data_IF_079571019608
#
_entry.id   IF_079571019608
#
_cell.length_a   1.000
_cell.length_b   1.000
_cell.length_c   1.000
_cell.angle_alpha   90.00
_cell.angle_beta   90.00
_cell.angle_gamma   90.00
#
_symmetry.space_group_name_H-M   'P 1'
#
loop_
_entity.id
_entity.type
_entity.pdbx_description
1 polymer ?
#
# COMPACT_ATOMS: atom_id res chain seq x y z
N UNK A 1 19.59 40.68 -22.17
CA UNK A 1 19.19 39.80 -20.92
C UNK A 1 18.15 39.17 -21.35
N UNK A 2 16.30 39.44 -22.30
CA UNK A 2 15.80 38.67 -22.42
C UNK A 2 16.05 37.05 -23.20
N UNK A 3 16.85 36.82 -23.93
CA UNK A 3 17.23 35.97 -24.91
C UNK A 3 17.83 34.82 -23.67
N UNK A 4 18.84 35.42 -22.52
CA UNK A 4 19.35 34.73 -21.78
C UNK A 4 18.00 34.19 -21.02
N UNK A 5 17.23 34.48 -20.48
CA UNK A 5 16.26 34.66 -19.60
C UNK A 5 15.01 32.91 -20.66
N UNK A 6 14.86 33.48 -21.47
CA UNK A 6 14.13 32.07 -22.19
C UNK A 6 15.00 30.54 -22.22
N UNK A 7 16.08 31.06 -22.18
CA UNK A 7 17.28 30.05 -22.44
C UNK A 7 17.04 29.16 -20.87
N UNK A 8 17.29 29.93 -19.88
CA UNK A 8 17.29 29.24 -18.59
C UNK A 8 16.05 28.92 -18.22
N UNK A 9 15.19 29.22 -18.29
CA UNK A 9 13.62 28.75 -18.10
C UNK A 9 13.03 27.16 -19.14
N UNK A 10 13.58 27.22 -20.48
CA UNK A 10 13.50 26.32 -21.35
C UNK A 10 14.37 25.55 -20.79
N UNK A 11 15.45 25.04 -19.89
CA UNK A 11 16.29 24.20 -19.50
C UNK A 11 15.95 23.67 -18.09
N UNK A 12 14.88 24.42 -17.63
CA UNK A 12 14.21 24.39 -16.05
C UNK A 12 13.26 23.20 -16.03
N UNK A 13 12.58 23.81 -17.64
CA UNK A 13 11.66 23.41 -17.70
C UNK A 13 11.45 21.60 -18.30
N UNK A 14 12.58 21.51 -19.28
CA UNK A 14 13.34 20.20 -19.70
C UNK A 14 14.17 19.31 -18.38
N UNK A 15 14.19 20.05 -17.82
CA UNK A 15 14.76 19.09 -15.58
C UNK A 15 13.48 18.52 -15.25
N UNK A 16 12.45 19.50 -15.23
CA UNK A 16 11.38 19.61 -14.43
C UNK A 16 10.10 17.61 -15.20
N UNK A 17 10.58 17.93 -16.61
CA UNK A 17 9.99 16.76 -17.39
C UNK A 17 10.51 15.68 -17.27
N UNK A 18 12.04 15.85 -17.15
CA UNK A 18 12.56 14.68 -17.26
C UNK A 18 12.42 14.09 -15.65
N UNK A 19 12.95 15.20 -14.26
CA UNK A 19 12.32 14.62 -13.15
C UNK A 19 11.07 13.80 -13.23
N UNK A 20 9.82 14.11 -13.35
CA UNK A 20 8.90 13.22 -13.97
C UNK A 20 8.72 12.19 -14.12
N UNK A 21 9.08 12.44 -15.50
CA UNK A 21 9.76 10.97 -16.20
C UNK A 21 10.50 9.63 -15.79
N UNK A 22 11.28 10.41 -15.15
CA UNK A 22 12.33 9.31 -14.44
C UNK A 22 11.34 8.67 -13.24
N UNK A 23 10.58 9.56 -12.18
CA UNK A 23 9.28 9.36 -11.08
C UNK A 23 9.02 8.29 -11.61
N UNK A 24 8.38 8.48 -12.73
CA UNK A 24 7.48 7.42 -13.70
C UNK A 24 7.96 6.15 -14.18
N UNK A 25 9.69 6.15 -14.29
CA UNK A 25 10.01 4.85 -14.80
C UNK A 25 10.93 4.11 -13.76
N UNK A 26 10.76 5.12 -12.72
CA UNK A 26 11.47 4.21 -11.81
C UNK A 26 10.39 3.45 -10.62
N UNK A 27 9.11 3.96 -11.19
CA UNK A 27 8.13 3.41 -10.16
C UNK A 27 7.94 1.47 -10.25
N UNK A 28 8.92 1.20 -9.83
CA UNK A 28 8.82 -0.37 -10.27
C UNK A 28 7.85 -1.03 -9.59
N UNK A 29 7.00 -2.22 -10.05
CA UNK A 29 5.92 -2.28 -10.06
C UNK A 29 6.15 -2.99 -8.40
N UNK A 30 5.63 -3.23 -7.41
CA UNK A 30 5.49 -3.59 -6.27
C UNK A 30 4.49 -4.84 -6.86
N UNK A 31 5.51 -6.15 -7.05
CA UNK A 31 4.31 -7.21 -7.45
C UNK A 31 4.32 -8.02 -5.95
N UNK A 32 2.99 -8.70 -5.99
CA UNK A 32 2.12 -9.42 -4.34
C UNK A 32 1.88 -10.37 -5.14
N UNK A 33 2.11 -11.92 -4.19
CA UNK A 33 1.80 -12.86 -4.44
C UNK A 33 1.21 -13.50 -3.56
N UNK A 34 -0.15 -13.80 -3.25
CA UNK A 34 -0.98 -14.19 -2.16
C UNK A 34 -1.35 -15.43 -2.08
N UNK A 35 -1.02 -16.03 -1.46
CA UNK A 35 -1.70 -17.61 -0.96
C UNK A 35 -3.04 -17.11 0.05
N UNK A 36 -4.02 -17.80 -0.35
CA UNK A 36 -5.20 -17.27 0.29
C UNK A 36 -5.68 -18.98 1.40
N UNK A 37 -5.94 -18.59 2.67
CA UNK A 37 -6.32 -20.13 3.70
C UNK A 37 -7.29 -20.88 2.94
N UNK A 38 -7.02 -21.87 3.35
CA UNK A 38 -8.85 -22.57 3.48
C UNK A 38 -9.16 -22.74 4.92
N UNK A 39 -8.90 -22.12 5.74
CA UNK A 39 -9.57 -21.53 6.92
C UNK A 39 -9.69 -20.11 7.06
N UNK A 40 -11.26 -19.62 6.66
CA UNK A 40 -11.61 -18.17 7.02
C UNK A 40 -12.06 -17.81 8.08
N UNK A 41 -12.06 -18.48 9.27
CA UNK A 41 -13.12 -17.98 10.61
C UNK A 41 -12.47 -16.89 10.95
N UNK A 42 -11.83 -16.17 11.02
CA UNK A 42 -11.78 -14.99 11.77
C UNK A 42 -10.50 -14.62 11.21
N UNK A 43 -10.01 -13.34 11.35
CA UNK A 43 -8.87 -12.33 11.33
C UNK A 43 -7.61 -12.90 12.37
N UNK A 44 -6.83 -12.73 11.93
CA UNK A 44 -5.44 -13.75 12.74
C UNK A 44 -4.56 -12.65 12.47
N UNK A 45 -4.32 -12.14 13.53
CA UNK A 45 -2.58 -11.10 14.17
C UNK A 45 -1.79 -11.66 12.80
N UNK A 46 -1.12 -10.46 12.52
CA UNK A 46 0.20 -11.06 12.26
C UNK A 46 1.29 -10.43 12.18
N UNK A 47 1.52 -8.75 12.75
CA UNK A 47 2.63 -8.21 12.89
C UNK A 47 1.85 -6.45 13.56
N UNK A 48 2.70 -6.14 14.31
CA UNK A 48 2.60 -4.45 14.51
C UNK A 48 3.76 -3.45 13.90
N UNK A 49 3.20 -3.07 13.41
CA UNK A 49 4.34 -1.60 12.79
C UNK A 49 3.21 0.11 13.24
N UNK A 50 4.63 -0.01 13.69
CA UNK A 50 4.15 1.82 14.39
C UNK A 50 3.00 2.44 14.64
N UNK A 51 2.49 1.20 16.23
CA UNK A 51 1.36 1.18 16.69
C UNK A 51 0.66 0.69 15.97
N UNK A 52 0.39 0.22 14.71
CA UNK A 52 -0.49 -0.05 14.11
C UNK A 52 -0.44 -1.70 14.24
N UNK A 53 -1.73 -2.37 14.59
CA UNK A 53 -1.61 -3.66 14.28
C UNK A 53 -2.69 -4.09 12.73
N UNK A 54 -1.71 -5.11 12.69
CA UNK A 54 -1.61 -5.49 10.72
C UNK A 54 -2.18 -7.09 11.13
N UNK A 55 -3.64 -7.33 10.96
CA UNK A 55 -3.98 -8.19 10.16
C UNK A 55 -4.42 -9.15 9.20
N UNK A 56 -4.78 -10.29 8.71
CA UNK A 56 -4.46 -11.39 8.23
C UNK A 56 -6.07 -12.38 7.83
N UNK A 57 -7.06 -11.29 6.78
CA UNK A 57 -7.84 -12.34 6.81
C UNK A 57 -8.39 -13.74 5.40
N UNK A 58 -8.62 -14.72 5.56
CA UNK A 58 -8.54 -15.32 4.49
C UNK A 58 -7.16 -15.82 3.72
N UNK A 59 -5.94 -15.43 4.39
CA UNK A 59 -4.78 -15.27 3.56
C UNK A 59 -3.48 -16.04 4.44
N UNK A 60 -3.24 -17.01 3.89
CA UNK A 60 -1.91 -18.03 4.23
C UNK A 60 -0.89 -16.74 4.57
N UNK A 61 -0.26 -16.79 3.07
CA UNK A 61 0.93 -15.99 3.14
C UNK A 61 0.70 -14.96 2.22
N UNK A 62 1.58 -13.91 2.07
CA UNK A 62 1.78 -12.94 1.02
C UNK A 62 3.58 -12.75 0.94
N UNK A 63 3.83 -12.97 -0.38
CA UNK A 63 5.15 -12.43 -0.64
C UNK A 63 5.11 -11.53 -1.41
N UNK A 64 6.31 -10.63 -1.69
CA UNK A 64 6.19 -9.19 -2.10
C UNK A 64 7.84 -9.47 -2.93
N UNK A 65 7.51 -9.07 -3.84
CA UNK A 65 8.99 -9.27 -5.46
C UNK A 65 8.96 -7.37 -5.53
N UNK A 66 10.44 -7.30 -5.07
CA UNK A 66 10.34 -6.08 -5.66
C UNK A 66 12.22 -5.99 -5.93
N UNK A 67 12.68 -4.97 -7.32
CA UNK A 67 13.66 -5.57 -7.88
C UNK A 67 14.15 -6.96 -8.15
N UNK A 68 13.08 -7.73 -8.77
CA UNK A 68 13.72 -9.63 -8.83
C UNK A 68 13.82 -9.64 -7.74
N UNK A 69 14.06 -9.59 -6.80
CA UNK A 69 13.96 -10.18 -5.68
C UNK A 69 12.89 -10.70 -4.57
N UNK A 70 11.97 -11.69 -4.24
CA UNK A 70 10.96 -11.76 -3.34
C UNK A 70 11.36 -11.92 -1.97
N UNK A 71 10.75 -11.30 -0.63
CA UNK A 71 10.20 -11.84 0.51
C UNK A 71 9.08 -11.32 0.52
N UNK A 72 8.63 -12.26 1.96
CA UNK A 72 8.11 -12.52 2.95
C UNK A 72 7.44 -10.92 3.12
N UNK A 73 6.01 -10.34 3.57
CA UNK A 73 5.73 -9.09 3.63
C UNK A 73 6.04 -8.64 4.91
N UNK A 74 5.59 -9.24 5.81
CA UNK A 74 6.11 -9.12 7.26
C UNK A 74 7.73 -8.48 7.13
N UNK A 75 8.45 -9.26 6.78
CA UNK A 75 9.84 -9.47 6.70
C UNK A 75 10.22 -8.00 5.76
N UNK A 76 9.52 -7.78 4.94
CA UNK A 76 9.83 -6.85 4.24
C UNK A 76 9.54 -5.56 4.70
N UNK A 77 8.23 -5.44 5.50
CA UNK A 77 7.95 -4.23 6.11
C UNK A 77 9.00 -3.97 7.24
N UNK A 78 9.06 -4.73 7.94
CA UNK A 78 10.00 -4.57 9.39
C UNK A 78 11.26 -4.38 9.13
N UNK A 79 12.35 -4.91 7.74
CA UNK A 79 13.41 -4.72 7.40
C UNK A 79 13.21 -3.39 6.65
N UNK A 80 12.28 -2.35 6.61
CA UNK A 80 12.30 -1.33 5.87
C UNK A 80 12.82 -1.41 3.94
N UNK A 81 12.80 -2.71 3.68
CA UNK A 81 12.57 -3.13 2.21
C UNK A 81 11.59 -2.40 1.63
N UNK A 82 10.48 -1.89 1.86
CA UNK A 82 9.24 -1.40 1.34
C UNK A 82 8.52 -0.87 2.65
N UNK A 83 7.89 0.21 2.35
CA UNK A 83 6.83 0.87 3.18
C UNK A 83 5.40 0.77 3.17
N UNK A 84 4.84 0.84 4.40
CA UNK A 84 2.69 1.00 3.91
C UNK A 84 2.55 2.26 3.10
N UNK A 85 3.37 3.11 2.88
CA UNK A 85 2.73 3.98 2.16
C UNK A 85 3.55 3.35 0.75
N UNK A 86 4.47 2.92 0.05
CA UNK A 86 4.82 2.53 -0.78
C UNK A 86 3.77 1.11 -1.38
N UNK A 87 3.36 0.33 -0.44
CA UNK A 87 1.91 -0.56 -0.44
C UNK A 87 0.71 -0.01 -1.27
N UNK A 88 0.34 1.23 -0.27
CA UNK A 88 -0.61 1.79 -0.12
C UNK A 88 -0.52 2.55 -1.66
N UNK A 89 0.15 3.03 -1.61
CA UNK A 89 0.46 3.60 -3.08
C UNK A 89 0.34 2.69 -4.31
N UNK A 90 0.88 1.69 -4.33
CA UNK A 90 0.92 0.91 -5.37
C UNK A 90 -0.49 -0.13 -5.42
N UNK A 91 -2.04 0.44 -4.78
CA UNK A 91 -3.22 -0.48 -5.11
C UNK A 91 -3.48 0.02 -6.55
N UNK A 92 -4.70 -0.82 -7.01
CA UNK A 92 -5.01 -0.54 -7.87
C UNK A 92 -6.13 0.67 -8.29
N UNK A 93 -6.41 0.86 -7.30
CA UNK A 93 -7.66 2.32 -6.89
C UNK A 93 -7.83 2.18 -5.48
N UNK A 94 -8.31 3.03 -5.11
CA UNK A 94 -8.52 2.95 -3.17
C UNK A 94 -10.18 3.91 -2.69
N UNK A 95 -10.78 3.58 -1.96
CA UNK A 95 -12.23 4.24 -1.42
C UNK A 95 -11.78 4.73 0.10
N UNK A 96 -12.23 5.90 -0.01
CA UNK A 96 -12.15 6.41 1.55
C UNK A 96 -13.37 6.73 2.37
N UNK A 97 -13.60 6.10 3.58
CA UNK A 97 -14.70 6.63 4.02
C UNK A 97 -14.84 7.76 5.14
N UNK A 98 -15.86 8.01 5.25
CA UNK A 98 -16.00 9.50 6.55
C UNK A 98 -16.40 8.80 7.60
N UNK A 99 -15.41 8.23 8.18
CA UNK A 99 -15.50 7.45 9.82
C UNK A 99 -14.65 7.57 10.57
N UNK A 100 -13.73 8.42 10.40
CA UNK A 100 -12.38 9.04 10.78
C UNK A 100 -11.48 9.02 9.68
N UNK A 101 -11.67 8.11 8.59
CA UNK A 101 -10.21 8.14 7.74
C UNK A 101 -9.67 6.76 7.32
N UNK A 102 -10.92 5.86 7.34
CA UNK A 102 -10.41 4.57 6.91
C UNK A 102 -10.64 4.47 5.50
N UNK A 103 -9.34 3.81 4.85
CA UNK A 103 -9.33 3.44 3.39
C UNK A 103 -9.39 1.77 3.15
N UNK A 104 -9.94 1.88 1.84
CA UNK A 104 -9.82 0.42 0.98
C UNK A 104 -8.96 0.63 0.14
N UNK A 105 -7.96 -0.52 0.06
CA UNK A 105 -7.13 -0.50 -1.08
C UNK A 105 -7.31 -1.55 -2.23
N UNK A 106 -7.65 -1.50 -3.15
CA UNK A 106 -7.61 -2.87 -4.19
C UNK A 106 -6.64 -3.13 -4.95
N UNK A 107 -6.15 -4.80 -5.18
CA UNK A 107 -5.58 -5.39 -6.04
C UNK A 107 -6.18 -6.21 -6.61
N UNK A 108 -5.67 -6.71 -7.63
CA UNK A 108 -5.87 -8.02 -7.99
C UNK A 108 -7.12 -8.89 -7.39
N UNK A 109 -6.27 -9.31 -6.75
CA UNK A 109 -6.75 -10.39 -6.07
C UNK A 109 -6.55 -10.76 -4.57
N UNK A 110 -6.87 -9.67 -4.06
CA UNK A 110 -6.82 -9.19 -2.45
C UNK A 110 -6.88 -7.70 -2.40
N UNK A 111 -7.21 -7.29 -1.02
CA UNK A 111 -6.89 -5.78 -0.96
C UNK A 111 -7.03 -5.30 0.83
N UNK A 112 -6.83 -4.20 0.84
CA UNK A 112 -6.43 -3.94 2.36
C UNK A 112 -7.26 -2.73 2.78
N UNK A 113 -7.59 -3.37 3.99
CA UNK A 113 -8.57 -2.15 4.94
C UNK A 113 -7.43 -1.35 5.55
N UNK A 114 -7.32 0.08 5.57
CA UNK A 114 -6.57 0.97 6.13
C UNK A 114 -7.63 1.48 7.58
N UNK A 115 -7.98 0.91 8.65
CA UNK A 115 -9.14 1.16 9.26
C UNK A 115 -8.04 2.75 9.92
N UNK A 116 -8.95 3.88 10.39
CA UNK A 116 -8.39 4.87 11.24
C UNK A 116 -9.92 5.39 11.88
N UNK A 117 -10.48 4.71 12.50
CA UNK A 117 -11.61 5.48 13.02
C UNK A 117 -11.55 6.97 14.18
N UNK A 118 -12.27 7.49 14.25
CA UNK A 118 -12.19 8.83 15.14
C UNK A 118 -12.10 7.76 16.69
N UNK A 119 -12.75 6.55 16.83
CA UNK A 119 -13.00 6.22 18.16
C UNK A 119 -13.17 4.55 17.75
N UNK A 120 -12.08 3.79 18.78
CA UNK A 120 -11.55 2.34 18.38
C UNK A 120 -10.50 2.18 17.85
N UNK A 121 -10.44 2.09 16.78
CA UNK A 121 -9.63 0.91 15.82
C UNK A 121 -8.97 1.88 15.25
N UNK A 122 -7.37 1.48 14.77
CA UNK A 122 -5.77 2.22 13.78
C UNK A 122 -5.28 1.19 13.19
N UNK A 123 -5.84 0.06 13.29
CA UNK A 123 -5.57 -1.36 12.44
C UNK A 123 -5.65 -1.23 10.97
N UNK A 124 -4.78 -2.40 10.67
CA UNK A 124 -4.94 -2.59 8.91
C UNK A 124 -5.43 -4.30 8.86
N UNK A 125 -6.13 -4.68 8.03
CA UNK A 125 -6.48 -5.71 7.58
C UNK A 125 -5.83 -5.82 6.04
N UNK A 126 -5.59 -7.05 5.76
CA UNK A 126 -5.26 -7.82 4.61
C UNK A 126 -5.91 -8.90 4.08
N UNK A 127 -6.85 -8.90 3.32
CA UNK A 127 -7.47 -10.05 3.05
C UNK A 127 -8.22 -10.03 1.27
N UNK A 128 -8.89 -10.99 1.10
CA UNK A 128 -9.22 -11.37 0.05
C UNK A 128 -9.74 -10.43 -0.62
N UNK A 129 -10.04 -10.48 -2.21
CA UNK A 129 -10.85 -9.30 -2.62
C UNK A 129 -12.45 -9.19 -1.99
N UNK A 130 -12.90 -10.26 -1.80
CA UNK A 130 -14.56 -10.45 -1.46
C UNK A 130 -14.73 -10.14 0.44
N UNK A 131 -13.41 -9.55 1.17
CA UNK A 131 -13.41 -9.39 2.32
C UNK A 131 -14.58 -7.93 2.54
N UNK A 132 -14.95 -7.70 3.44
CA UNK A 132 -15.43 -6.65 3.67
C UNK A 132 -15.40 -5.72 4.35
N UNK A 133 -15.18 -4.19 4.87
CA UNK A 133 -15.62 -3.82 5.99
C UNK A 133 -16.01 -3.74 6.81
N UNK A 134 -15.94 -3.67 7.97
CA UNK A 134 -16.63 -3.92 8.98
C UNK A 134 -16.93 -2.06 9.92
N UNK A 135 -17.98 -1.93 10.35
CA UNK A 135 -18.56 -0.63 10.81
C UNK A 135 -18.25 -0.45 12.26
N UNK A 136 -17.91 -1.36 13.19
CA UNK A 136 -16.84 -1.43 14.28
C UNK A 136 -15.94 -2.38 14.43
N UNK A 137 -14.99 -2.67 13.53
CA UNK A 137 -13.63 -3.26 13.41
C UNK A 137 -14.37 -3.82 14.78
N UNK A 138 -14.92 -4.99 14.78
CA UNK A 138 -15.29 -6.34 15.26
C UNK A 138 -14.55 -7.36 14.56
N UNK A 139 -13.94 -7.99 14.97
CA UNK A 139 -13.22 -8.91 14.68
C UNK A 139 -13.59 -10.39 14.99
#
# INVERSE_FOLDING_TARGET
MKKRVGIILGVVLVCILLIVLFQILTRKSLEFTVIESTSCAHERFYFEQEGRNIYLDCIEEITIEKNGQKYDFKDAILRNVITLDEVFNSANRSESYWDGGTVEYFYDDFKIIAYQKTFGCNDIVIGNIDMEMKEDCTR
#
